data_IF_965624275263
#
_entry.id   IF_965624275263
#
_cell.length_a   1.000
_cell.length_b   1.000
_cell.length_c   1.000
_cell.angle_alpha   90.00
_cell.angle_beta   90.00
_cell.angle_gamma   90.00
#
_symmetry.space_group_name_H-M   'P 1'
#
loop_
_entity.id
_entity.type
_entity.pdbx_description
1 polymer ?
#
# COMPACT_ATOMS: atom_id res chain seq x y z
N UNK A 1 10.02 -7.66 14.83
CA UNK A 1 10.11 -8.82 13.55
C UNK A 1 10.95 -9.92 14.51
N UNK A 2 10.57 -11.68 13.76
CA UNK A 2 11.27 -12.70 14.40
C UNK A 2 12.08 -13.10 13.56
N UNK A 3 13.64 -13.09 13.99
CA UNK A 3 14.66 -13.17 13.03
C UNK A 3 14.30 -13.93 11.70
N UNK A 4 13.30 -15.17 11.55
CA UNK A 4 13.12 -15.66 10.42
C UNK A 4 12.47 -15.00 9.33
N UNK A 5 11.82 -14.23 9.31
CA UNK A 5 11.27 -12.99 8.50
C UNK A 5 12.54 -12.22 7.24
N UNK A 6 13.09 -11.84 8.37
CA UNK A 6 14.60 -11.11 7.95
C UNK A 6 15.50 -12.46 7.16
N UNK A 7 15.62 -13.38 7.82
CA UNK A 7 16.20 -14.42 7.06
C UNK A 7 16.04 -15.26 5.96
N UNK A 8 14.48 -15.16 5.65
CA UNK A 8 13.87 -15.67 4.71
C UNK A 8 13.71 -14.49 3.54
N UNK A 9 13.68 -13.61 3.53
CA UNK A 9 14.21 -12.13 2.70
C UNK A 9 15.29 -12.32 2.03
N UNK A 10 16.20 -12.72 2.97
CA UNK A 10 17.98 -12.71 2.36
C UNK A 10 17.78 -13.95 1.82
N UNK A 11 17.16 -14.88 1.93
CA UNK A 11 17.36 -15.95 1.33
C UNK A 11 16.40 -15.99 0.31
N UNK A 12 15.76 -15.41 -0.03
CA UNK A 12 14.76 -14.87 -1.22
C UNK A 12 15.37 -13.98 -2.26
N UNK A 13 16.05 -12.76 -1.93
CA UNK A 13 16.70 -11.91 -2.32
C UNK A 13 18.63 -12.51 -3.07
N UNK A 14 18.62 -13.14 -2.65
CA UNK A 14 19.72 -14.53 -3.61
C UNK A 14 19.24 -15.37 -4.37
N UNK A 15 17.82 -15.13 -4.79
CA UNK A 15 17.49 -16.02 -5.82
C UNK A 15 16.63 -15.36 -6.77
N UNK A 16 17.76 -14.55 -8.26
CA UNK A 16 17.10 -14.06 -8.57
C UNK A 16 16.55 -14.68 -9.75
N UNK A 17 14.89 -14.74 -10.17
CA UNK A 17 14.44 -13.22 -9.86
C UNK A 17 13.44 -13.01 -9.00
N UNK A 18 13.32 -13.40 -7.83
CA UNK A 18 12.40 -13.47 -7.04
C UNK A 18 12.28 -12.06 -6.09
N UNK A 19 10.98 -10.97 -6.16
CA UNK A 19 11.05 -9.80 -5.36
C UNK A 19 10.05 -9.84 -4.46
N UNK A 20 10.66 -10.31 -3.14
CA UNK A 20 9.26 -10.27 -1.96
C UNK A 20 8.49 -9.16 -2.05
N UNK A 21 6.87 -8.73 -1.94
CA UNK A 21 5.96 -8.06 -1.72
C UNK A 21 5.55 -8.07 -0.32
N UNK A 22 6.03 -7.55 0.47
CA UNK A 22 5.25 -7.50 2.05
C UNK A 22 3.98 -6.13 2.11
N UNK A 23 2.90 -6.70 2.83
CA UNK A 23 2.01 -5.48 3.21
C UNK A 23 2.68 -5.41 4.58
N UNK A 24 2.20 -3.94 4.66
CA UNK A 24 2.74 -3.21 5.94
C UNK A 24 1.30 -3.02 6.26
N UNK A 25 1.02 -3.62 7.31
CA UNK A 25 -0.09 -3.71 8.18
C UNK A 25 -0.33 -4.00 9.64
N UNK A 26 -1.53 -4.24 10.28
CA UNK A 26 -2.29 -3.47 10.58
C UNK A 26 -2.27 -2.49 11.96
N UNK A 27 -3.28 -2.21 12.54
CA UNK A 27 -3.84 -1.02 13.72
C UNK A 27 -3.05 -2.08 15.13
N UNK A 28 -2.44 -1.14 16.10
CA UNK A 28 -1.68 -1.98 16.72
C UNK A 28 -2.72 -1.26 18.12
N UNK A 29 -2.68 -2.19 19.29
CA UNK A 29 -3.89 -1.73 20.12
C UNK A 29 -3.01 -0.33 21.56
N UNK A 30 -1.92 -0.45 21.55
CA UNK A 30 -1.57 1.16 22.21
C UNK A 30 -2.03 2.28 21.06
N UNK A 31 -2.25 1.94 20.15
CA UNK A 31 -3.05 3.58 19.18
C UNK A 31 -4.47 2.70 18.94
N UNK A 32 -5.25 3.90 18.80
CA UNK A 32 -6.55 4.03 18.01
C UNK A 32 -7.37 3.11 18.81
N UNK A 33 -6.94 2.26 19.79
CA UNK A 33 -7.60 0.98 20.57
C UNK A 33 -7.33 -0.55 19.46
N UNK A 34 -6.15 -0.40 18.64
CA UNK A 34 -6.16 -1.28 17.41
C UNK A 34 -7.23 -1.36 16.37
N UNK A 35 -7.66 0.11 16.00
CA UNK A 35 -8.32 0.46 14.80
C UNK A 35 -7.15 0.75 13.88
N UNK A 36 -7.82 0.58 12.21
CA UNK A 36 -6.80 1.68 11.74
C UNK A 36 -6.57 3.01 11.90
N UNK A 37 -5.04 3.18 12.09
CA UNK A 37 -4.62 4.68 12.52
C UNK A 37 -5.51 5.42 12.37
N UNK A 38 -5.92 6.66 12.83
CA UNK A 38 -6.50 7.71 12.44
C UNK A 38 -6.34 8.90 13.19
N UNK A 39 -5.56 9.21 14.39
CA UNK A 39 -4.73 9.72 15.80
C UNK A 39 -3.81 10.08 14.77
N UNK A 40 -3.28 11.13 15.35
CA UNK A 40 -2.11 11.87 14.91
C UNK A 40 -1.11 10.99 15.28
N UNK A 41 -1.19 10.53 16.45
CA UNK A 41 -0.14 9.14 17.09
C UNK A 41 -0.23 8.10 16.46
N UNK A 42 -1.29 7.54 16.67
CA UNK A 42 -1.38 6.62 15.67
C UNK A 42 -0.70 6.33 14.25
N UNK A 43 -0.99 7.49 13.48
CA UNK A 43 -0.84 8.15 11.96
C UNK A 43 1.20 7.74 11.84
N UNK A 44 1.57 8.50 13.17
CA UNK A 44 3.36 9.00 13.17
C UNK A 44 3.61 7.21 13.39
N UNK A 45 2.86 6.52 14.75
CA UNK A 45 3.45 5.28 15.22
C UNK A 45 3.15 3.98 13.93
N UNK A 46 2.40 4.09 12.88
CA UNK A 46 2.39 3.04 11.88
C UNK A 46 3.63 3.89 10.84
N UNK A 47 3.41 5.38 10.53
CA UNK A 47 5.16 5.56 9.52
C UNK A 47 6.59 5.45 10.49
N UNK A 48 6.79 5.26 11.49
CA UNK A 48 7.84 4.94 12.35
C UNK A 48 8.00 3.82 12.19
N UNK A 49 7.09 2.43 12.26
CA UNK A 49 6.45 1.34 12.16
C UNK A 49 7.40 0.74 11.11
N UNK A 50 6.38 1.21 9.85
CA UNK A 50 6.92 1.22 8.39
C UNK A 50 8.52 1.35 8.03
N UNK A 51 8.68 2.47 8.17
CA UNK A 51 9.97 3.14 8.47
C UNK A 51 10.65 1.94 9.08
N UNK A 52 11.03 1.44 10.34
CA UNK A 52 11.55 0.87 11.13
C UNK A 52 11.61 -0.36 10.21
N UNK A 53 10.97 -0.80 9.62
CA UNK A 53 10.37 -2.50 9.18
C UNK A 53 11.79 -2.43 7.74
N UNK A 54 11.18 -1.39 7.09
CA UNK A 54 12.41 -0.85 5.36
C UNK A 54 13.36 -0.84 5.72
N UNK A 55 14.06 -0.04 6.70
CA UNK A 55 14.84 0.07 7.19
C UNK A 55 16.00 -1.48 7.47
N UNK A 56 15.18 -2.54 8.12
CA UNK A 56 16.39 -3.49 8.24
C UNK A 56 16.75 -4.46 7.38
N UNK A 57 16.69 -4.02 5.79
CA UNK A 57 17.62 -4.58 4.00
C UNK A 57 17.73 -3.10 3.99
N UNK A 58 19.03 -3.74 2.89
CA UNK A 58 19.57 -2.97 2.17
C UNK A 58 18.73 -1.72 1.41
N UNK A 59 19.42 -0.30 1.13
CA UNK A 59 18.61 0.24 0.69
C UNK A 59 18.31 -0.15 -0.67
N UNK A 60 19.07 -0.67 -1.39
CA UNK A 60 18.72 -1.12 -3.04
C UNK A 60 18.32 -2.55 -3.20
N UNK A 61 17.78 -3.07 -2.09
CA UNK A 61 17.05 -4.48 -2.17
C UNK A 61 15.99 -4.52 -2.67
N UNK A 62 15.42 -5.36 -3.94
CA UNK A 62 14.11 -5.68 -4.58
C UNK A 62 13.38 -6.28 -3.90
N UNK A 63 13.07 -5.43 -3.36
CA UNK A 63 11.69 -5.65 -2.33
C UNK A 63 10.27 -4.59 -2.19
N UNK A 64 8.71 -4.56 -2.54
CA UNK A 64 7.87 -4.40 -2.40
C UNK A 64 7.17 -4.33 -1.50
N UNK A 65 6.80 -3.15 -0.92
CA UNK A 65 6.23 -2.49 0.00
C UNK A 65 4.91 -1.93 -0.12
N UNK A 66 3.84 -2.53 0.19
CA UNK A 66 2.36 -1.99 0.18
C UNK A 66 1.87 -1.65 1.19
N UNK A 67 1.29 -0.43 1.33
CA UNK A 67 1.03 0.25 2.51
C UNK A 67 -0.72 0.11 2.49
N UNK A 68 -0.86 -1.20 3.73
CA UNK A 68 -2.10 -1.04 4.36
C UNK A 68 -2.75 -2.45 2.89
N UNK A 69 -3.97 -2.87 3.43
CA UNK A 69 -4.43 -4.21 2.82
C UNK A 69 -5.87 -3.53 3.10
N UNK A 70 -6.27 -3.16 1.59
CA UNK A 70 -7.97 -3.03 1.48
C UNK A 70 -9.10 -1.90 1.96
N UNK A 71 -8.11 -0.83 2.26
CA UNK A 71 -9.14 0.03 3.17
C UNK A 71 -10.39 0.71 2.89
N UNK A 72 -10.99 0.18 1.55
CA UNK A 72 -11.83 0.30 0.33
C UNK A 72 -13.22 -0.93 1.46
N UNK A 73 -12.96 -1.38 2.23
CA UNK A 73 -13.68 -2.23 2.70
C UNK A 73 -13.96 -2.73 4.12
N UNK A 74 -14.81 -2.35 5.14
CA UNK A 74 -15.71 -2.60 6.52
C UNK A 74 -14.49 -3.61 6.91
N UNK A 75 -14.03 -4.60 6.65
CA UNK A 75 -13.14 -5.49 7.25
C UNK A 75 -11.37 -5.26 7.95
N UNK A 76 -11.44 -4.46 6.83
CA UNK A 76 -9.92 -4.02 6.81
C UNK A 76 -10.05 -2.34 7.34
N UNK A 77 -10.99 -1.61 7.27
CA UNK A 77 -11.31 -0.42 7.44
C UNK A 77 -12.63 -0.36 8.56
N UNK A 78 -12.22 -0.64 9.71
CA UNK A 78 -13.56 -0.20 10.67
C UNK A 78 -13.92 1.21 11.14
N UNK A 79 -14.90 2.15 11.60
CA UNK A 79 -15.91 1.27 11.69
C UNK A 79 -16.41 1.20 10.52
N UNK A 80 -16.02 1.93 9.16
CA UNK A 80 -16.92 2.12 7.84
C UNK A 80 -15.24 2.74 7.17
N UNK A 81 -14.85 1.99 5.74
CA UNK A 81 -14.10 3.07 4.64
C UNK A 81 -14.13 4.16 4.63
N UNK A 82 -12.84 4.82 5.09
CA UNK A 82 -12.59 5.98 5.04
C UNK A 82 -11.37 6.41 4.38
N UNK A 83 -11.97 7.05 2.84
CA UNK A 83 -10.54 7.61 2.31
C UNK A 83 -10.10 8.52 2.68
N UNK A 84 -10.58 9.62 3.31
CA UNK A 84 -9.58 10.80 3.99
C UNK A 84 -8.60 10.15 5.15
N UNK A 85 -9.08 9.56 6.02
CA UNK A 85 -7.95 8.63 7.02
C UNK A 85 -7.11 8.26 6.19
N UNK A 86 -7.30 7.18 5.33
CA UNK A 86 -6.06 6.23 4.39
C UNK A 86 -5.63 7.34 3.59
N UNK A 87 -5.90 8.20 3.31
CA UNK A 87 -4.91 9.44 2.60
C UNK A 87 -3.69 9.96 3.53
N UNK A 88 -4.21 9.75 4.76
CA UNK A 88 -3.51 10.69 6.10
C UNK A 88 -2.74 9.54 5.88
N UNK A 89 -3.01 8.75 6.51
CA UNK A 89 -2.09 7.25 6.55
C UNK A 89 -0.98 7.39 5.92
N UNK A 90 -1.39 7.13 4.24
CA UNK A 90 -0.86 7.06 3.02
C UNK A 90 0.52 7.69 3.34
N UNK A 91 0.22 9.38 3.14
CA UNK A 91 0.72 10.10 2.78
C UNK A 91 2.07 10.44 3.72
N UNK A 92 1.32 10.20 5.41
CA UNK A 92 2.92 10.13 6.16
C UNK A 92 3.94 9.16 6.67
N UNK A 93 2.62 7.95 6.18
CA UNK A 93 3.79 6.84 5.45
C UNK A 93 5.18 7.01 4.33
N UNK A 94 4.80 7.50 3.54
CA UNK A 94 5.30 7.15 2.15
C UNK A 94 6.18 8.72 2.67
N UNK A 95 5.90 9.70 2.52
CA UNK A 95 6.96 10.80 3.56
C UNK A 95 8.11 10.17 4.61
N UNK A 96 8.00 9.50 5.65
CA UNK A 96 8.68 8.88 6.46
C UNK A 96 9.32 7.72 6.03
N UNK A 97 8.86 6.91 5.26
CA UNK A 97 10.05 5.92 4.22
C UNK A 97 10.71 6.56 3.52
N UNK A 98 10.36 7.14 2.16
CA UNK A 98 11.28 8.13 1.30
C UNK A 98 12.35 8.65 2.40
N UNK A 99 12.25 9.54 3.05
CA UNK A 99 13.39 9.93 4.03
C UNK A 99 14.69 9.19 4.34
N UNK A 100 13.61 8.13 4.92
CA UNK A 100 15.19 7.08 5.41
C UNK A 100 15.48 6.51 3.71
N UNK A 101 14.87 5.44 3.05
CA UNK A 101 15.39 5.05 1.85
C UNK A 101 14.35 5.64 0.84
N UNK A 102 14.81 6.43 -0.01
CA UNK A 102 14.54 6.93 -1.43
C UNK A 102 14.46 6.02 -2.54
N UNK A 103 14.62 5.09 -2.90
CA UNK A 103 14.73 4.08 -3.57
C UNK A 103 13.75 2.42 -3.41
N UNK A 104 13.44 2.88 -1.98
CA UNK A 104 12.34 1.67 -1.84
C UNK A 104 11.01 1.92 -2.76
N UNK A 105 10.61 0.53 -2.99
CA UNK A 105 9.60 0.61 -4.21
C UNK A 105 7.78 0.54 -3.05
N UNK A 106 7.04 1.14 -3.08
CA UNK A 106 6.03 1.92 -2.38
C UNK A 106 5.22 1.18 -3.23
N UNK A 107 3.78 0.58 -2.88
CA UNK A 107 2.66 0.32 -4.20
C UNK A 107 1.71 0.85 -2.63
N UNK A 108 0.43 1.22 -3.32
CA UNK A 108 -0.48 1.48 -2.71
C UNK A 108 -2.20 1.61 -3.88
N UNK A 109 -3.37 1.65 -3.32
CA UNK A 109 -3.14 1.49 -2.10
C UNK A 109 -4.67 -0.02 -1.60
N UNK A 110 -4.19 -1.22 -2.72
CA UNK A 110 -4.25 -2.41 -2.29
C UNK A 110 -5.85 -2.60 -2.30
N UNK A 111 -6.21 -2.13 -3.06
CA UNK A 111 -8.09 -2.05 -2.99
C UNK A 111 -8.61 -3.51 -2.98
N UNK A 112 -9.79 -3.45 -2.57
CA UNK A 112 -10.70 -4.77 -2.74
C UNK A 112 -11.34 -4.51 -3.78
N UNK A 113 -11.06 -5.26 -5.01
CA UNK A 113 -11.77 -5.20 -6.23
C UNK A 113 -10.97 -3.69 -6.82
N UNK A 114 -11.08 -3.71 -8.33
CA UNK A 114 -10.60 -2.18 -8.68
C UNK A 114 -11.89 -1.10 -8.14
N UNK A 115 -11.73 -0.69 -7.26
CA UNK A 115 -12.82 0.30 -6.75
C UNK A 115 -12.70 1.54 -7.10
N UNK A 116 -13.12 2.16 -8.26
CA UNK A 116 -12.62 2.94 -9.20
C UNK A 116 -13.12 4.67 -8.16
N UNK A 117 -14.35 4.28 -7.67
CA UNK A 117 -14.67 5.23 -6.97
C UNK A 117 -14.08 5.60 -5.78
N UNK A 118 -13.16 4.53 -4.78
CA UNK A 118 -12.42 4.56 -3.46
C UNK A 118 -11.10 5.47 -4.44
N UNK A 119 -10.49 4.86 -5.27
CA UNK A 119 -9.31 5.74 -6.06
C UNK A 119 -9.51 6.75 -6.30
N UNK A 120 -10.33 7.25 -6.99
CA UNK A 120 -10.91 8.42 -7.65
C UNK A 120 -10.90 9.70 -5.83
N UNK A 121 -11.28 9.32 -4.97
CA UNK A 121 -10.93 9.87 -3.90
C UNK A 121 -9.72 10.07 -3.52
N UNK A 122 -8.92 9.05 -3.41
CA UNK A 122 -7.27 9.20 -3.18
C UNK A 122 -6.92 10.26 -4.51
N UNK A 123 -7.08 9.72 -5.46
CA UNK A 123 -6.66 10.95 -6.71
C UNK A 123 -6.93 12.44 -6.93
N UNK A 124 -8.01 12.41 -6.36
CA UNK A 124 -8.32 14.03 -5.87
C UNK A 124 -8.10 14.98 -4.87
N UNK A 125 -7.39 13.94 -3.51
CA UNK A 125 -6.66 14.44 -2.82
C UNK A 125 -5.18 14.26 -2.82
N UNK A 126 -4.90 14.09 -3.90
CA UNK A 126 -3.53 13.73 -4.55
C UNK A 126 -2.59 12.84 -3.61
N UNK A 127 -3.58 11.90 -3.12
CA UNK A 127 -2.27 10.90 -2.04
C UNK A 127 -1.77 9.83 -2.35
N UNK A 128 -2.31 9.76 -3.72
CA UNK A 128 -1.11 8.69 -4.60
C UNK A 128 0.10 9.37 -4.99
N UNK A 129 0.43 10.45 -4.54
CA UNK A 129 1.86 10.87 -5.10
C UNK A 129 3.08 10.34 -4.20
N UNK A 130 3.66 10.12 -5.09
CA UNK A 130 5.00 9.62 -4.27
C UNK A 130 5.04 7.27 -4.16
N UNK A 131 3.95 6.93 -4.87
CA UNK A 131 4.04 5.56 -4.88
C UNK A 131 4.80 5.45 -6.44
N UNK A 132 4.91 3.78 -6.52
CA UNK A 132 5.62 3.36 -8.04
C UNK A 132 4.49 3.08 -8.68
N UNK A 133 3.57 2.13 -8.15
CA UNK A 133 2.40 1.45 -8.99
C UNK A 133 0.84 1.62 -7.98
N UNK A 134 -0.14 1.49 -8.58
CA UNK A 134 -1.02 1.14 -8.23
C UNK A 134 -1.40 0.15 -7.85
N UNK A 135 -1.98 -0.78 -6.66
CA UNK A 135 -2.13 -1.81 -6.58
C UNK A 135 -3.79 -2.11 -6.67
N UNK A 136 -4.14 -3.38 -6.88
CA UNK A 136 -5.71 -3.48 -6.29
C UNK A 136 -5.83 -5.46 -6.32
N UNK A 137 -6.94 -5.63 -5.28
CA UNK A 137 -6.91 -7.15 -5.62
C UNK A 137 -8.20 -7.28 -6.10
N UNK A 138 -8.17 -8.01 -7.55
CA UNK A 138 -9.19 -7.89 -8.18
C UNK A 138 -10.08 -9.48 -7.97
N UNK A 139 -10.56 -9.70 -6.72
CA UNK A 139 -10.35 -11.18 -6.70
C UNK A 139 -12.16 -10.82 -7.10
N UNK A 140 -13.08 -11.55 -8.23
CA UNK A 140 -14.21 -11.85 -8.39
C UNK A 140 -14.68 -13.61 -8.42
N UNK A 141 -16.29 -13.41 -8.63
CA UNK A 141 -16.36 -14.75 -9.35
C UNK A 141 -17.27 -14.39 -10.64
N UNK A 142 -16.73 -13.95 -11.37
CA UNK A 142 -16.84 -13.66 -12.79
C UNK A 142 -15.62 -14.31 -13.29
N UNK A 143 -15.87 -14.46 -15.20
CA UNK A 143 -14.71 -14.86 -16.21
C UNK A 143 -13.63 -13.93 -15.90
N UNK A 144 -11.88 -14.23 -15.61
CA UNK A 144 -10.90 -13.75 -15.14
C UNK A 144 -10.98 -12.42 -16.65
N UNK A 145 -11.07 -12.75 -17.69
CA UNK A 145 -11.53 -11.93 -18.94
C UNK A 145 -11.87 -10.65 -18.98
N UNK A 146 -12.84 -10.75 -17.96
CA UNK A 146 -13.82 -9.42 -17.31
C UNK A 146 -12.86 -8.48 -17.00
N UNK A 147 -11.72 -8.34 -16.53
CA UNK A 147 -10.92 -7.76 -15.53
C UNK A 147 -9.93 -6.91 -16.63
N UNK A 148 -10.05 -7.27 -18.11
CA UNK A 148 -9.44 -6.63 -18.60
C UNK A 148 -9.95 -5.45 -18.65
N UNK A 149 -11.27 -5.25 -19.24
CA UNK A 149 -12.05 -3.68 -18.82
C UNK A 149 -11.83 -3.11 -17.41
N UNK A 150 -11.88 -3.33 -16.66
CA UNK A 150 -11.61 -2.81 -15.40
C UNK A 150 -10.23 -2.23 -15.09
N UNK A 151 -9.44 -2.75 -15.57
CA UNK A 151 -7.86 -2.25 -15.57
C UNK A 151 -7.37 -1.19 -17.19
N UNK A 152 -8.36 -0.75 -18.02
CA UNK A 152 -8.56 -0.26 -18.82
C UNK A 152 -8.47 1.16 -18.19
N UNK A 153 -9.60 0.67 -17.60
CA UNK A 153 -10.94 2.39 -17.48
C UNK A 153 -9.58 2.25 -16.11
N UNK A 154 -9.46 2.04 -15.06
CA UNK A 154 -8.84 2.89 -14.45
C UNK A 154 -6.92 2.99 -14.98
N UNK A 155 -6.34 2.66 -15.62
CA UNK A 155 -5.63 3.32 -16.16
C UNK A 155 -6.11 4.68 -17.19
N UNK A 156 -7.11 4.88 -17.62
CA UNK A 156 -7.56 5.92 -18.16
C UNK A 156 -7.76 7.13 -17.42
N UNK A 157 -8.26 6.68 -15.94
CA UNK A 157 -8.55 7.16 -14.44
C UNK A 157 -7.31 7.81 -13.91
N UNK A 158 -6.31 7.10 -13.76
CA UNK A 158 -4.67 7.45 -13.34
C UNK A 158 -4.61 8.41 -14.31
N UNK A 159 -4.59 8.41 -15.54
CA UNK A 159 -4.23 9.25 -16.74
C UNK A 159 -4.77 10.97 -16.34
N UNK A 160 -6.64 10.49 -16.66
CA UNK A 160 -6.78 12.27 -16.34
C UNK A 160 -6.06 13.13 -15.01
N UNK A 161 -6.03 11.73 -14.37
CA UNK A 161 -5.64 12.77 -12.80
C UNK A 161 -3.91 13.00 -13.14
N UNK A 162 -3.11 12.96 -14.39
CA UNK A 162 -1.71 13.32 -14.58
C UNK A 162 -0.81 11.98 -14.16
N UNK A 163 -1.39 10.70 -13.65
CA UNK A 163 -0.54 9.53 -13.46
C UNK A 163 -0.43 8.81 -14.25
N UNK A 164 0.79 8.13 -14.62
CA UNK A 164 1.06 7.48 -15.55
C UNK A 164 2.10 5.72 -14.73
N UNK A 165 0.98 5.14 -13.77
CA UNK A 165 1.88 4.48 -12.91
C UNK A 165 1.36 3.15 -13.67
N UNK A 166 2.36 2.13 -13.01
CA UNK A 166 1.56 0.56 -13.36
C UNK A 166 0.68 0.32 -12.49
N UNK A 167 -0.13 -0.37 -13.14
CA UNK A 167 -1.57 -0.82 -11.97
C UNK A 167 -1.00 -2.47 -12.00
N UNK A 168 -0.61 -3.28 -10.83
CA UNK A 168 -0.32 -4.29 -10.15
C UNK A 168 -1.63 -4.82 -9.47
N UNK A 169 -1.57 -6.23 -9.35
CA UNK A 169 -1.97 -7.08 -8.15
C UNK A 169 -1.36 -7.26 -7.15
#
# INVERSE_FOLDING_TARGET
>A
MTEGYTQLTRELLKRDPLMPLFILDYGNPLYDNGLPPSSEAGIRAFAEYATYVVSKFDKDCDIIWEIWNEPNIEFFWKPKPNAMQYAELLKATLEAIRSANSNAVLIAPATSGVNIEFIKRLLKMRALRGIDAVSVHPYRGSNPESMVTDYRRLREILSIYGFNLPVVM
#
